data_IF_790670385982
#
_entry.id   IF_790670385982
#
_cell.length_a   1.000
_cell.length_b   1.000
_cell.length_c   1.000
_cell.angle_alpha   90.00
_cell.angle_beta   90.00
_cell.angle_gamma   90.00
#
_symmetry.space_group_name_H-M   'P 1'
#
loop_
_entity.id
_entity.type
_entity.pdbx_description
1 polymer ?
#
# COMPACT_ATOMS: atom_id res chain seq x y z
N UNK A 1 9.06 53.82 0.75
CA UNK A 1 8.49 54.18 1.88
C UNK A 1 7.33 52.75 2.01
N UNK A 2 7.82 51.68 2.53
CA UNK A 2 6.39 50.50 2.48
C UNK A 2 5.57 50.69 2.97
N UNK A 3 4.25 50.48 3.70
CA UNK A 3 3.65 50.12 4.32
C UNK A 3 3.38 49.01 4.90
N UNK A 4 3.74 49.08 6.36
CA UNK A 4 3.90 48.03 7.55
C UNK A 4 2.49 47.11 7.84
N UNK A 5 2.43 46.26 8.22
CA UNK A 5 1.33 45.66 7.99
C UNK A 5 0.32 45.61 9.12
N UNK A 6 -1.27 44.87 9.37
CA UNK A 6 -1.93 44.52 9.98
C UNK A 6 -2.13 43.01 9.78
N UNK A 7 -1.82 41.94 10.04
CA UNK A 7 -2.43 40.69 9.87
C UNK A 7 -3.03 40.54 11.11
N UNK A 8 -4.55 40.53 11.02
CA UNK A 8 -5.79 40.39 11.98
C UNK A 8 -5.52 38.45 12.59
N UNK A 9 -5.23 38.44 13.45
CA UNK A 9 -5.38 36.71 14.00
C UNK A 9 -6.66 36.37 14.23
N UNK A 10 -6.96 35.69 13.11
CA UNK A 10 -8.52 34.69 13.27
C UNK A 10 -8.55 33.87 14.44
N UNK A 11 -9.23 34.09 15.44
CA UNK A 11 -9.50 33.09 16.93
C UNK A 11 -10.22 31.95 16.30
N UNK A 12 -9.42 31.04 16.86
CA UNK A 12 -9.82 29.78 16.23
C UNK A 12 -11.35 29.09 16.79
N UNK A 13 -12.39 28.85 16.18
CA UNK A 13 -13.90 28.32 17.23
C UNK A 13 -13.41 27.00 17.66
N UNK A 14 -14.21 27.15 18.90
CA UNK A 14 -14.13 25.82 19.99
C UNK A 14 -14.34 24.86 19.11
N UNK A 15 -13.33 23.58 19.67
CA UNK A 15 -13.43 22.03 18.76
C UNK A 15 -14.57 21.49 20.04
N UNK A 16 -15.98 20.99 19.54
CA UNK A 16 -16.66 20.10 20.36
C UNK A 16 -15.79 18.98 20.55
N UNK A 17 -15.66 19.12 21.74
CA UNK A 17 -15.08 17.79 22.95
C UNK A 17 -15.92 16.51 22.38
N UNK A 18 -16.64 16.00 21.36
CA UNK A 18 -16.99 14.59 21.08
C UNK A 18 -15.97 13.88 22.26
N UNK A 19 -16.61 13.55 23.39
CA UNK A 19 -15.94 12.32 24.33
C UNK A 19 -15.51 11.31 23.16
N UNK A 20 -14.11 10.78 23.12
CA UNK A 20 -13.39 9.74 22.36
C UNK A 20 -14.55 8.41 23.00
N UNK A 21 -15.24 7.62 22.05
CA UNK A 21 -15.73 6.67 22.45
C UNK A 21 -14.56 5.76 22.57
N UNK A 22 -14.55 5.03 23.86
CA UNK A 22 -13.37 4.06 23.72
C UNK A 22 -13.37 3.21 23.00
N UNK A 23 -12.62 2.99 22.20
CA UNK A 23 -12.57 1.88 21.35
C UNK A 23 -12.50 0.45 22.26
N UNK A 24 -13.74 -0.03 22.05
CA UNK A 24 -14.11 -0.85 22.82
C UNK A 24 -12.88 -2.23 22.54
N UNK A 25 -12.02 -3.09 22.89
CA UNK A 25 -11.18 -3.54 22.41
C UNK A 25 -11.97 -4.74 21.49
N UNK A 26 -11.29 -4.16 20.08
CA UNK A 26 -11.61 -4.83 18.63
C UNK A 26 -11.33 -6.17 19.00
N UNK A 27 -12.46 -6.70 18.49
CA UNK A 27 -11.93 -8.97 18.40
C UNK A 27 -10.74 -9.14 18.11
N UNK A 28 -9.92 -9.32 18.44
CA UNK A 28 -8.54 -10.42 17.73
C UNK A 28 -9.38 -11.12 16.87
N UNK A 29 -9.57 -11.06 15.55
CA UNK A 29 -10.43 -11.69 14.50
C UNK A 29 -10.59 -11.11 13.23
N UNK A 30 -11.09 -10.10 13.46
CA UNK A 30 -11.04 -8.89 12.57
C UNK A 30 -9.37 -8.16 11.85
N UNK A 31 -9.38 -9.00 10.71
CA UNK A 31 -7.85 -8.52 10.26
C UNK A 31 -7.75 -7.20 10.64
N UNK A 32 -6.62 -5.99 11.43
CA UNK A 32 -7.21 -4.85 10.98
C UNK A 32 -6.54 -4.47 9.87
N UNK A 33 -8.28 -4.20 9.22
CA UNK A 33 -8.12 -3.38 7.99
C UNK A 33 -7.39 -1.86 7.98
N UNK A 34 -6.34 -2.25 6.68
CA UNK A 34 -5.18 -0.84 6.17
C UNK A 34 -6.29 -0.18 5.20
N UNK A 35 -6.22 1.34 5.84
CA UNK A 35 -6.75 1.81 4.89
C UNK A 35 -6.03 2.80 4.11
N UNK A 36 -5.25 1.95 3.05
CA UNK A 36 -4.37 2.37 1.69
C UNK A 36 -4.86 1.92 0.47
N UNK A 37 -4.74 3.54 -0.40
CA UNK A 37 -5.12 3.16 -1.80
C UNK A 37 -4.24 3.91 -2.78
N UNK A 38 -4.24 3.05 -3.89
CA UNK A 38 -3.18 3.43 -4.83
C UNK A 38 -3.78 4.06 -6.35
N UNK A 39 -3.61 4.69 -7.15
CA UNK A 39 -4.12 5.00 -8.25
C UNK A 39 -2.44 5.44 -9.24
N UNK A 40 -2.85 4.93 -10.48
CA UNK A 40 -1.70 4.87 -11.68
C UNK A 40 -2.45 5.51 -12.77
N UNK A 41 -1.80 6.27 -13.22
CA UNK A 41 -2.25 7.20 -14.86
C UNK A 41 -1.09 7.54 -15.48
N UNK A 42 -1.25 7.22 -16.56
CA UNK A 42 -0.40 7.59 -17.78
C UNK A 42 -0.83 8.33 -18.88
N UNK A 43 -0.29 9.72 -19.62
CA UNK A 43 -1.54 10.25 -20.73
C UNK A 43 -0.58 10.15 -21.80
N UNK A 44 -0.98 10.75 -22.89
CA UNK A 44 -0.75 10.62 -24.75
C UNK A 44 0.73 11.21 -24.59
N UNK A 45 1.18 12.26 -23.65
CA UNK A 45 2.64 12.87 -23.66
C UNK A 45 3.46 12.55 -23.07
N UNK A 46 3.17 10.97 -22.55
CA UNK A 46 3.79 10.42 -21.40
C UNK A 46 4.41 10.56 -20.52
N UNK A 47 3.42 11.67 -19.71
CA UNK A 47 3.51 11.66 -18.08
C UNK A 47 3.03 10.61 -17.32
N UNK A 48 3.39 10.46 -15.86
CA UNK A 48 3.56 9.04 -15.36
C UNK A 48 3.23 9.83 -14.30
N UNK A 49 2.11 9.28 -13.49
CA UNK A 49 1.41 9.43 -11.62
C UNK A 49 1.73 8.41 -11.37
N UNK A 50 2.16 8.07 -10.19
CA UNK A 50 2.50 6.78 -9.50
C UNK A 50 1.70 7.28 -7.89
N UNK A 51 0.30 7.47 -7.20
CA UNK A 51 0.24 8.40 -6.11
C UNK A 51 -0.67 7.02 -5.27
N UNK A 52 0.45 6.92 -3.76
CA UNK A 52 -0.31 6.20 -2.65
C UNK A 52 -0.92 6.82 -1.32
N UNK A 53 -1.71 6.72 -1.15
CA UNK A 53 -2.31 7.42 -0.25
C UNK A 53 -3.34 7.03 1.04
N UNK A 54 -3.07 7.00 2.24
CA UNK A 54 -3.13 6.36 3.37
C UNK A 54 -3.76 7.39 4.70
N UNK A 55 -4.36 6.38 5.57
CA UNK A 55 -4.98 6.87 6.91
C UNK A 55 -4.13 5.59 8.27
N UNK A 56 -3.40 4.98 7.17
CA UNK A 56 -2.96 4.02 8.08
C UNK A 56 -3.95 2.83 8.21
N UNK A 57 -4.59 2.70 9.53
CA UNK A 57 -5.52 1.37 10.25
C UNK A 57 -6.74 1.97 9.33
N UNK A 58 -7.90 1.45 10.01
CA UNK A 58 -9.27 1.50 9.07
C UNK A 58 -10.17 2.69 9.91
N UNK A 59 -10.22 3.46 9.19
CA UNK A 59 -10.60 4.94 9.52
C UNK A 59 -9.49 5.82 9.99
N UNK A 60 -7.82 5.46 9.84
CA UNK A 60 -7.11 6.18 10.99
C UNK A 60 -7.59 5.97 12.04
N UNK A 61 -7.03 6.96 13.18
CA UNK A 61 -7.45 7.05 14.33
C UNK A 61 -9.26 6.45 14.66
N UNK A 62 -10.10 6.83 13.92
CA UNK A 62 -11.28 6.67 14.08
C UNK A 62 -12.03 8.41 14.55
N UNK A 63 -11.04 9.36 14.75
CA UNK A 63 -11.27 10.82 14.98
C UNK A 63 -11.71 11.52 13.87
N UNK A 64 -12.79 11.68 13.52
CA UNK A 64 -13.12 13.00 13.05
C UNK A 64 -13.49 14.50 13.27
N UNK A 65 -12.73 15.32 12.02
CA UNK A 65 -13.44 16.84 12.88
C UNK A 65 -13.37 17.52 10.94
N UNK A 66 -14.17 17.88 10.93
CA UNK A 66 -14.99 18.81 9.80
C UNK A 66 -14.57 18.27 8.56
N UNK A 67 -15.44 16.76 8.14
CA UNK A 67 -15.34 15.83 7.30
C UNK A 67 -14.48 15.16 7.07
N UNK A 68 -13.32 15.04 7.51
CA UNK A 68 -12.29 14.47 7.25
C UNK A 68 -12.19 13.23 8.68
N UNK A 69 -11.13 12.21 8.18
CA UNK A 69 -11.05 11.23 9.51
C UNK A 69 -9.41 11.53 9.78
N UNK A 70 -9.01 11.62 10.82
CA UNK A 70 -7.51 11.62 11.16
C UNK A 70 -6.62 10.27 11.21
N UNK A 71 -5.85 10.88 10.04
CA UNK A 71 -5.03 9.10 9.97
C UNK A 71 -4.13 8.68 11.48
N UNK A 72 -3.70 7.47 11.51
CA UNK A 72 -3.36 6.76 12.15
C UNK A 72 -1.42 6.58 12.39
N UNK A 73 -0.65 7.32 11.54
CA UNK A 73 0.52 6.95 10.78
C UNK A 73 1.36 7.04 12.07
N UNK A 74 1.87 8.04 13.26
CA UNK A 74 2.30 7.76 14.22
C UNK A 74 2.36 6.32 14.64
N UNK A 75 1.34 5.37 14.48
CA UNK A 75 1.50 3.92 15.35
C UNK A 75 2.22 3.15 14.74
N UNK A 76 3.02 3.50 13.33
CA UNK A 76 4.00 2.97 13.04
C UNK A 76 5.55 2.95 13.65
N UNK A 77 5.68 3.86 14.59
CA UNK A 77 6.93 4.04 15.41
C UNK A 77 7.10 3.06 15.72
N UNK A 78 8.44 2.74 15.90
CA UNK A 78 9.13 1.57 17.13
C UNK A 78 8.54 1.93 18.30
N UNK A 79 8.49 1.24 19.17
CA UNK A 79 8.32 1.23 20.45
C UNK A 79 9.34 1.04 21.40
N UNK A 80 10.64 0.45 20.66
CA UNK A 80 12.33 0.75 21.45
C UNK A 80 12.46 1.75 20.86
N UNK A 81 13.21 2.97 21.78
CA UNK A 81 13.90 3.77 21.70
C UNK A 81 15.11 4.00 21.03
N UNK A 82 16.09 2.48 21.33
CA UNK A 82 16.82 2.43 20.68
C UNK A 82 16.78 2.25 19.26
N UNK A 83 15.72 1.67 18.68
CA UNK A 83 15.20 1.60 17.21
C UNK A 83 15.82 3.17 16.44
N UNK A 84 15.94 3.16 15.33
CA UNK A 84 16.56 4.26 14.41
C UNK A 84 14.94 4.90 13.90
N UNK A 85 13.62 3.86 14.29
CA UNK A 85 12.26 4.30 13.76
C UNK A 85 11.51 5.00 15.00
N UNK A 86 12.61 5.05 16.33
CA UNK A 86 11.65 5.71 17.42
C UNK A 86 11.31 6.85 17.70
N UNK A 87 9.98 7.38 17.87
CA UNK A 87 9.59 8.51 17.66
C UNK A 87 9.88 9.33 18.56
N UNK A 88 10.06 10.79 17.35
CA UNK A 88 10.83 12.36 18.10
C UNK A 88 10.04 13.61 17.22
N UNK A 89 10.55 14.42 18.64
CA UNK A 89 9.97 15.87 17.49
C UNK A 89 10.07 15.96 16.05
N UNK A 90 9.37 16.38 15.45
CA UNK A 90 9.24 16.56 13.66
C UNK A 90 9.84 15.28 12.55
N UNK A 91 9.55 13.79 13.52
CA UNK A 91 10.02 13.16 12.91
C UNK A 91 9.42 11.89 12.00
N UNK A 92 9.39 11.56 10.93
CA UNK A 92 8.14 10.60 10.67
C UNK A 92 8.13 9.51 10.52
N UNK A 93 7.66 8.67 11.07
CA UNK A 93 7.55 7.24 10.98
C UNK A 93 8.24 6.55 10.04
N UNK A 94 8.69 5.40 9.78
CA UNK A 94 8.93 4.50 8.48
C UNK A 94 7.58 4.32 7.77
N UNK A 95 7.62 4.31 6.54
CA UNK A 95 5.97 3.26 5.94
C UNK A 95 6.56 2.23 4.69
N UNK A 96 5.60 1.78 4.29
CA UNK A 96 5.62 0.60 3.57
C UNK A 96 5.31 0.60 2.37
N UNK A 97 4.72 2.55 2.19
CA UNK A 97 4.18 2.99 1.12
C UNK A 97 5.45 2.90 -0.16
N UNK A 98 5.22 2.52 -1.19
CA UNK A 98 5.99 2.58 -2.15
C UNK A 98 5.27 2.48 -3.76
N UNK A 99 5.15 4.11 -4.11
CA UNK A 99 4.77 4.09 -5.53
C UNK A 99 5.75 4.16 -6.46
N UNK A 100 5.65 3.61 -7.09
CA UNK A 100 6.99 2.87 -8.15
C UNK A 100 6.97 3.21 -10.07
N UNK A 101 7.60 4.47 -10.07
CA UNK A 101 7.18 4.53 -11.91
C UNK A 101 9.05 4.13 -12.34
N UNK A 102 8.98 3.02 -13.07
CA UNK A 102 10.26 2.43 -13.67
C UNK A 102 10.30 2.98 -14.94
N UNK A 103 11.46 3.06 -15.28
CA UNK A 103 12.18 3.86 -16.69
C UNK A 103 12.72 2.79 -17.58
N UNK A 104 12.42 2.78 -18.36
CA UNK A 104 13.30 2.49 -19.30
C UNK A 104 14.04 3.08 -21.03
N UNK A 105 15.41 4.05 -21.00
CA UNK A 105 15.85 4.23 -21.86
C UNK A 105 15.57 5.51 -21.94
N UNK A 106 15.52 5.77 -20.84
CA UNK A 106 14.53 7.47 -19.91
C UNK A 106 12.83 7.39 -20.68
N UNK A 107 12.31 6.93 -21.14
CA UNK A 107 10.85 6.69 -20.90
C UNK A 107 10.13 5.99 -20.16
N UNK A 108 9.22 6.16 -19.69
CA UNK A 108 7.95 5.01 -18.82
C UNK A 108 8.06 3.67 -19.51
N UNK A 109 8.64 3.11 -18.95
CA UNK A 109 8.13 1.77 -19.01
C UNK A 109 6.66 0.70 -18.31
N UNK A 110 6.84 1.03 -17.14
CA UNK A 110 5.74 0.78 -16.23
C UNK A 110 5.09 1.90 -14.75
N UNK A 111 4.05 1.81 -14.37
CA UNK A 111 3.53 2.34 -13.28
C UNK A 111 3.02 1.98 -12.34
N UNK A 112 3.33 1.44 -11.16
CA UNK A 112 2.65 0.52 -10.31
C UNK A 112 2.97 0.88 -8.73
N UNK A 113 1.87 0.67 -8.11
CA UNK A 113 2.09 0.56 -6.84
C UNK A 113 0.76 0.19 -5.93
N UNK A 114 0.68 -0.03 -4.75
CA UNK A 114 0.01 -1.42 -3.65
C UNK A 114 -1.02 -0.87 -2.74
N UNK A 115 -1.96 -0.98 -2.40
CA UNK A 115 -2.02 -0.84 -0.76
C UNK A 115 -2.07 -1.98 -0.22
N UNK A 116 -1.83 -2.33 0.85
CA UNK A 116 -1.79 -3.21 1.98
C UNK A 116 -1.17 -3.23 2.80
N UNK A 117 -0.42 -2.58 3.02
CA UNK A 117 0.77 -2.43 4.83
C UNK A 117 1.84 -3.20 4.56
N UNK A 118 2.17 -4.33 5.31
CA UNK A 118 3.29 -5.20 5.35
C UNK A 118 3.58 -5.94 3.49
N UNK A 119 2.08 -6.15 2.98
CA UNK A 119 2.33 -6.86 1.82
C UNK A 119 2.60 -5.95 0.17
N UNK A 120 2.99 -4.58 1.27
CA UNK A 120 2.87 -3.69 -0.52
C UNK A 120 4.25 -4.16 -1.30
N UNK A 121 5.21 -4.07 -0.71
CA UNK A 121 6.63 -4.08 -1.52
C UNK A 121 6.52 -5.40 -2.25
N UNK A 122 6.32 -6.48 -1.16
CA UNK A 122 6.27 -7.81 -2.02
C UNK A 122 5.20 -7.96 -2.87
N UNK A 123 4.24 -7.66 -3.55
CA UNK A 123 2.93 -7.76 -4.35
C UNK A 123 3.52 -6.64 -5.58
N UNK A 124 4.32 -5.71 -5.10
CA UNK A 124 4.66 -4.93 -6.24
C UNK A 124 6.09 -5.77 -7.00
N UNK A 125 6.73 -5.87 -6.20
CA UNK A 125 8.27 -6.65 -6.57
C UNK A 125 7.63 -8.15 -7.29
N UNK A 126 6.78 -8.61 -7.13
CA UNK A 126 6.16 -9.69 -7.55
C UNK A 126 5.72 -9.88 -9.26
N UNK A 127 4.88 -8.44 -8.73
CA UNK A 127 4.06 -8.12 -10.11
C UNK A 127 5.26 -7.47 -11.24
N UNK A 128 6.17 -6.99 -10.87
CA UNK A 128 7.45 -6.00 -11.77
C UNK A 128 7.85 -7.46 -12.05
N UNK A 129 8.47 -8.61 -11.08
CA UNK A 129 9.15 -9.80 -12.09
C UNK A 129 8.32 -10.28 -13.00
N UNK A 130 6.50 -10.46 -12.55
CA UNK A 130 5.73 -11.34 -13.47
C UNK A 130 5.95 -10.62 -14.86
N UNK A 131 5.62 -9.44 -14.92
CA UNK A 131 5.55 -8.41 -16.44
C UNK A 131 6.90 -8.12 -17.11
N UNK A 132 7.56 -7.73 -15.77
CA UNK A 132 9.08 -7.56 -16.98
C UNK A 132 9.97 -8.21 -17.46
N UNK A 133 9.82 -9.56 -16.22
CA UNK A 133 11.20 -10.84 -16.79
C UNK A 133 10.59 -11.74 -17.51
N UNK A 134 9.07 -11.88 -16.50
CA UNK A 134 8.64 -12.80 -17.54
C UNK A 134 7.43 -12.60 -18.72
N UNK A 135 7.25 -11.33 -18.76
CA UNK A 135 6.54 -10.77 -20.15
C UNK A 135 5.19 -11.05 -20.13
N UNK A 136 4.62 -11.09 -18.92
CA UNK A 136 3.37 -11.35 -18.56
C UNK A 136 2.63 -10.11 -19.08
N UNK A 137 0.77 -10.26 -19.63
CA UNK A 137 0.03 -9.29 -19.27
C UNK A 137 -0.28 -8.92 -17.99
N UNK A 138 -0.28 -7.62 -17.85
CA UNK A 138 -0.23 -6.90 -16.43
C UNK A 138 -1.82 -7.71 -15.08
N UNK A 139 -2.59 -8.07 -16.12
CA UNK A 139 -4.53 -8.80 -15.98
C UNK A 139 -3.54 -10.53 -15.42
N UNK A 140 -2.73 -10.69 -16.42
CA UNK A 140 -2.21 -12.46 -15.98
C UNK A 140 -1.06 -12.12 -14.40
N UNK A 141 -0.37 -11.28 -14.64
CA UNK A 141 0.28 -11.23 -13.72
C UNK A 141 -0.42 -10.81 -12.34
N UNK A 142 -1.32 -10.07 -12.22
CA UNK A 142 -2.03 -10.06 -10.97
C UNK A 142 -2.98 -10.94 -10.78
N UNK A 143 -3.09 -12.40 -11.45
CA UNK A 143 -3.78 -13.32 -10.90
C UNK A 143 -3.31 -14.43 -10.69
N UNK A 144 -1.66 -13.94 -10.56
CA UNK A 144 -0.89 -14.86 -9.73
C UNK A 144 -0.84 -15.30 -8.50
N UNK A 145 -1.05 -16.31 -7.92
CA UNK A 145 -1.15 -16.42 -6.14
C UNK A 145 0.46 -15.61 -5.43
N UNK A 146 0.32 -15.29 -4.61
CA UNK A 146 1.06 -14.05 -3.81
C UNK A 146 1.91 -14.72 -2.46
N UNK A 147 3.04 -14.72 -2.27
CA UNK A 147 3.92 -14.86 -1.50
C UNK A 147 4.36 -13.95 -0.89
N UNK A 148 4.11 -13.52 0.95
CA UNK A 148 4.25 -12.58 1.38
C UNK A 148 5.76 -12.67 2.52
N UNK A 149 6.49 -12.42 2.71
CA UNK A 149 7.22 -13.15 3.80
C UNK A 149 7.13 -12.31 4.98
N UNK A 150 7.52 -12.69 6.16
CA UNK A 150 7.61 -11.88 7.30
C UNK A 150 8.11 -10.89 7.28
N UNK A 151 8.13 -10.10 8.08
CA UNK A 151 9.02 -8.54 8.15
C UNK A 151 10.56 -8.95 9.17
N UNK A 152 9.78 -10.13 10.32
CA UNK A 152 10.85 -10.68 11.19
C UNK A 152 10.47 -11.93 11.17
N UNK A 153 11.56 -12.81 10.93
CA UNK A 153 12.01 -14.84 11.29
C UNK A 153 11.03 -14.87 10.03
N UNK A 154 10.92 -16.19 9.87
CA UNK A 154 10.80 -17.39 9.02
C UNK A 154 9.20 -17.53 8.32
N UNK A 155 8.19 -16.81 9.09
CA UNK A 155 6.96 -16.19 8.72
C UNK A 155 6.84 -16.43 7.10
N UNK A 156 5.89 -17.05 6.50
CA UNK A 156 6.05 -16.65 4.90
C UNK A 156 4.58 -17.20 5.08
N UNK A 157 3.61 -15.89 4.21
CA UNK A 157 1.92 -16.02 4.15
C UNK A 157 1.87 -16.48 2.45
N UNK A 158 1.53 -17.41 2.04
CA UNK A 158 1.08 -17.79 0.66
C UNK A 158 -0.13 -17.94 0.26
N UNK A 159 -0.96 -17.39 -0.83
CA UNK A 159 -2.43 -17.71 -1.23
C UNK A 159 -2.41 -19.21 -1.96
N UNK A 160 -3.88 -19.70 -1.89
CA UNK A 160 -3.77 -20.92 -2.49
C UNK A 160 -3.75 -20.80 -3.82
N UNK A 161 -3.35 -21.44 -4.63
CA UNK A 161 -3.23 -21.62 -6.09
C UNK A 161 -1.84 -22.14 -6.73
N UNK A 162 -1.23 -22.52 -5.64
CA UNK A 162 0.45 -22.77 -6.09
C UNK A 162 0.40 -24.60 -6.36
N UNK A 163 1.47 -25.01 -6.97
CA UNK A 163 1.49 -26.21 -7.33
C UNK A 163 1.62 -26.87 -5.20
N UNK A 164 1.56 -28.20 -5.57
CA UNK A 164 1.43 -28.67 -3.34
C UNK A 164 2.88 -28.75 -3.26
N UNK A 165 4.19 -29.15 -4.63
CA UNK A 165 5.10 -29.21 -4.35
C UNK A 165 6.02 -27.38 -3.61
N UNK A 166 5.44 -26.61 -4.26
CA UNK A 166 5.83 -25.14 -3.85
C UNK A 166 5.81 -24.89 -2.35
N UNK A 167 4.30 -25.25 -1.83
CA UNK A 167 4.40 -25.48 -0.33
C UNK A 167 5.17 -26.35 0.72
N UNK A 168 5.39 -27.41 -0.15
CA UNK A 168 6.42 -28.30 0.19
C UNK A 168 7.75 -28.09 0.70
N UNK A 169 8.20 -26.95 -0.83
CA UNK A 169 9.76 -27.30 -0.76
C UNK A 169 9.53 -25.71 0.06
N UNK A 170 9.05 -24.72 0.33
CA UNK A 170 9.11 -23.65 0.93
C UNK A 170 9.35 -24.00 2.33
N UNK A 171 8.81 -25.15 2.96
CA UNK A 171 8.60 -25.63 4.65
C UNK A 171 10.30 -26.41 4.79
N UNK A 172 10.10 -27.13 3.67
CA UNK A 172 11.67 -27.57 3.50
C UNK A 172 13.08 -26.72 3.54
N UNK A 173 13.04 -25.79 2.91
CA UNK A 173 13.78 -24.37 3.34
C UNK A 173 13.45 -23.56 4.37
N UNK A 174 12.70 -23.98 5.06
CA UNK A 174 12.53 -23.32 6.62
C UNK A 174 11.72 -22.77 7.15
N UNK A 175 10.86 -22.10 6.17
CA UNK A 175 9.95 -21.41 6.34
C UNK A 175 8.53 -21.79 7.21
N UNK A 176 8.18 -20.79 7.74
CA UNK A 176 6.68 -21.32 8.65
C UNK A 176 5.92 -20.70 7.42
N UNK A 177 4.78 -21.85 6.42
CA UNK A 177 4.11 -21.50 5.92
C UNK A 177 2.94 -21.33 6.26
N UNK A 178 2.22 -20.24 6.09
CA UNK A 178 0.77 -20.09 6.42
C UNK A 178 -0.27 -19.79 4.99
N UNK A 179 -0.98 -20.82 4.77
CA UNK A 179 -1.86 -20.64 3.45
C UNK A 179 -2.89 -19.39 3.45
N UNK A 180 -3.43 -18.84 3.10
CA UNK A 180 -4.82 -17.91 3.18
C UNK A 180 -5.73 -18.50 1.72
N UNK A 181 -6.96 -18.39 2.13
CA UNK A 181 -7.45 -18.54 0.32
C UNK A 181 -7.40 -17.43 -0.91
N UNK A 182 -7.62 -17.93 -1.63
CA UNK A 182 -7.67 -17.35 -3.27
C UNK A 182 -7.61 -15.89 -3.34
N UNK A 183 -7.04 -14.92 -4.12
CA UNK A 183 -7.52 -13.77 -4.06
C UNK A 183 -8.12 -13.01 -2.49
N UNK A 184 -7.04 -13.05 -1.64
CA UNK A 184 -7.36 -12.42 -0.41
C UNK A 184 -6.98 -11.00 -0.19
N UNK A 185 -7.72 -10.24 0.02
CA UNK A 185 -7.47 -8.72 0.57
C UNK A 185 -6.02 -8.35 0.82
N UNK A 186 -5.56 -9.28 2.20
CA UNK A 186 -4.82 -9.27 3.00
C UNK A 186 -3.19 -9.32 2.28
N UNK A 187 -3.32 -9.57 0.42
CA UNK A 187 -1.80 -9.94 -0.48
C UNK A 187 -1.99 -8.70 -1.22
N UNK A 188 -2.84 -7.67 -0.34
CA UNK A 188 -2.63 -6.18 -1.62
C UNK A 188 -3.33 -6.40 -2.59
N UNK A 189 -3.52 -5.02 -3.12
CA UNK A 189 -4.38 -5.04 -4.18
C UNK A 189 -3.98 -3.52 -5.52
N UNK A 190 -2.91 -4.33 -6.18
CA UNK A 190 -1.81 -4.28 -6.85
C UNK A 190 -2.64 -3.22 -8.70
N UNK A 191 -2.16 -1.70 -8.46
CA UNK A 191 -2.85 -1.26 -9.95
C UNK A 191 -1.49 -0.51 -10.23
N UNK A 192 -1.44 -1.06 -11.57
CA UNK A 192 -0.33 -1.11 -12.65
C UNK A 192 -1.50 -0.78 -14.15
N UNK A 193 0.12 -0.15 -14.71
CA UNK A 193 -0.21 0.63 -16.02
C UNK A 193 1.38 0.31 -16.40
N UNK A 194 1.58 -0.79 -17.72
CA UNK A 194 2.81 -1.45 -18.25
C UNK A 194 2.73 -0.83 -19.76
N UNK A 195 4.09 -1.13 -20.62
CA UNK A 195 4.42 -0.70 -21.72
C UNK A 195 4.50 -2.53 -22.06
N UNK A 196 3.32 -2.73 -23.18
CA UNK A 196 3.34 -4.59 -23.35
C UNK A 196 3.22 -3.90 -24.80
N UNK A 197 4.70 -4.63 -25.76
CA UNK A 197 4.24 -4.61 -27.34
C UNK A 197 4.05 -3.47 -28.15
N UNK A 198 4.39 -2.31 -27.02
CA UNK A 198 4.57 -1.30 -27.77
C UNK A 198 3.14 -0.05 -27.61
N UNK A 199 1.99 -0.95 -26.61
CA UNK A 199 0.95 -0.20 -26.11
C UNK A 199 0.94 -0.25 -24.80
N UNK A 200 0.22 1.04 -23.87
CA UNK A 200 0.00 0.94 -22.77
C UNK A 200 -1.13 -0.73 -22.06
N UNK A 201 -0.61 -1.49 -21.41
CA UNK A 201 -2.03 -2.06 -20.37
C UNK A 201 -2.30 -1.59 -19.03
N UNK A 202 -3.20 -1.47 -19.12
CA UNK A 202 -3.70 -1.42 -17.37
C UNK A 202 -4.31 -2.70 -16.84
N UNK A 203 -4.17 -2.76 -15.64
CA UNK A 203 -4.77 -3.87 -14.78
C UNK A 203 -5.21 -3.30 -13.00
N UNK A 204 -6.36 -3.81 -12.85
CA UNK A 204 -6.26 -3.57 -11.24
C UNK A 204 -6.55 -4.57 -10.48
N UNK A 205 -6.63 -4.94 -9.64
CA UNK A 205 -5.74 -6.16 -8.57
C UNK A 205 -7.52 -7.06 -8.77
N UNK A 206 -7.62 -8.11 -8.73
CA UNK A 206 -9.09 -8.63 -8.36
C UNK A 206 -8.96 -8.62 -6.90
N UNK A 207 -8.09 -8.66 -5.96
CA UNK A 207 -7.98 -8.84 -4.51
C UNK A 207 -8.84 -7.55 -4.25
N UNK A 208 -9.31 -6.37 -5.35
CA UNK A 208 -10.01 -5.35 -4.76
C UNK A 208 -11.08 -4.95 -5.67
N UNK A 209 -12.14 -4.07 -5.61
CA UNK A 209 -12.59 -3.16 -6.66
C UNK A 209 -12.40 -2.33 -7.25
N UNK A 210 -10.88 -2.17 -7.54
CA UNK A 210 -10.16 -1.25 -8.60
C UNK A 210 -10.94 -1.59 -9.94
N UNK A 211 -10.19 -0.17 -10.88
CA UNK A 211 -11.25 -0.30 -12.30
C UNK A 211 -10.10 0.13 -12.98
N UNK A 212 -10.01 0.05 -14.33
CA UNK A 212 -8.93 -0.02 -15.06
C UNK A 212 -10.06 0.77 -16.37
N UNK A 213 -9.64 2.19 -16.46
CA UNK A 213 -9.94 3.07 -17.73
C UNK A 213 -9.08 3.89 -18.89
N UNK A 214 -9.50 3.32 -20.17
CA UNK A 214 -8.79 3.97 -21.41
C UNK A 214 -9.17 4.81 -21.75
N UNK A 215 -9.04 6.13 -22.43
CA UNK A 215 -9.13 7.14 -23.19
C UNK A 215 -9.02 6.89 -24.41
#
# INVERSE_FOLDING_TARGET
KAPTGDCAVLAAAPVSTVQPRPAGPGTPGDGAMSETTHMSVVDDAGNAVSITNTLGLGFGTGTWVDGVFLNSALFNFARDAASPNAPGPFRIPASTIAPTIILKDGAVEMVVGCPGSPAIPPAIVQTIVYVLDYHLDPMQALRIPRMIPSSSGVGLRMEDGFAEGVYAEAKRLGYEVAVSPPVDMGFGGVHVIARIGGRWVGAADPRRDGEVRGM
#
